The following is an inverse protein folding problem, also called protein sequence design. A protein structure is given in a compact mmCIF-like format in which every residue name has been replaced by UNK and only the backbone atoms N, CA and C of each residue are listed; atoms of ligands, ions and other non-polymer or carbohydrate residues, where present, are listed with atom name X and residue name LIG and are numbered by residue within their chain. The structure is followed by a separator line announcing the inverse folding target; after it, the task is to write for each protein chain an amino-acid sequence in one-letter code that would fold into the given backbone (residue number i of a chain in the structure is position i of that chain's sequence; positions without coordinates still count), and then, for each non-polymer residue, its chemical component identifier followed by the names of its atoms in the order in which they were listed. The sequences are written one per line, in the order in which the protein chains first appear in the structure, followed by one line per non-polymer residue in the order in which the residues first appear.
data_IF_260383693765
#
_entry.id   IF_260383693765
#
_cell.length_a   1.000
_cell.length_b   1.000
_cell.length_c   1.000
_cell.angle_alpha   90.00
_cell.angle_beta   90.00
_cell.angle_gamma   90.00
#
_symmetry.space_group_name_H-M   'P 1'
#
loop_
_entity.id
_entity.type
_entity.pdbx_description
1 polymer ?
#
# COMPACT_ATOMS: atom_id res chain seq x y z
N UNK A 1 21.13 -2.62 5.05
CA UNK A 1 19.94 -2.89 4.31
C UNK A 1 19.77 -1.37 3.57
N UNK A 2 20.13 -1.65 2.61
CA UNK A 2 19.81 -0.49 1.43
C UNK A 2 18.60 0.02 1.22
N UNK A 3 17.67 -1.02 1.02
CA UNK A 3 16.19 -0.28 1.41
C UNK A 3 15.69 0.75 2.10
N UNK A 4 15.44 0.78 3.44
CA UNK A 4 15.31 1.89 4.25
C UNK A 4 16.09 3.16 3.89
N UNK A 5 17.32 2.72 3.82
CA UNK A 5 17.92 3.99 3.04
C UNK A 5 17.55 4.82 2.25
N UNK A 6 17.63 4.18 1.02
CA UNK A 6 16.84 4.80 0.20
C UNK A 6 15.53 5.23 -0.02
N UNK A 7 14.81 4.90 0.99
CA UNK A 7 13.75 5.68 1.46
C UNK A 7 13.49 7.05 2.23
N UNK A 8 14.88 6.79 3.06
CA UNK A 8 14.85 8.11 3.79
C UNK A 8 15.53 9.43 2.59
N UNK A 9 16.65 8.45 2.30
CA UNK A 9 16.84 9.23 1.03
C UNK A 9 15.68 10.13 0.25
N UNK A 10 15.20 9.57 -0.20
CA UNK A 10 13.82 9.93 -1.62
C UNK A 10 13.03 11.13 -0.65
N UNK A 11 12.62 10.98 0.74
CA UNK A 11 12.19 11.61 1.41
C UNK A 11 12.87 13.27 2.00
N UNK A 12 14.02 13.00 2.22
CA UNK A 12 14.88 14.22 2.43
C UNK A 12 14.82 14.87 1.11
N UNK A 13 15.09 14.38 0.01
CA UNK A 13 15.28 15.28 -1.70
C UNK A 13 13.69 15.47 -1.90
N UNK A 14 13.08 15.14 -1.59
CA UNK A 14 11.61 15.85 -1.68
C UNK A 14 11.32 17.08 -1.12
N UNK A 15 11.52 16.54 0.52
CA UNK A 15 11.75 18.29 1.21
C UNK A 15 12.37 19.14 0.44
N UNK A 16 13.59 18.71 0.46
CA UNK A 16 14.32 19.86 -0.32
C UNK A 16 14.07 20.34 -1.57
N UNK A 17 13.39 20.31 -1.84
CA UNK A 17 12.61 20.48 -3.48
C UNK A 17 11.54 21.27 -3.48
N UNK A 18 10.99 21.16 -2.22
CA UNK A 18 10.02 21.62 -2.21
C UNK A 18 9.98 23.35 -1.58
N UNK A 19 9.86 24.25 -2.09
CA UNK A 19 10.25 25.40 -2.10
C UNK A 19 8.76 26.32 -2.14
N UNK A 20 7.76 25.91 -2.70
CA UNK A 20 6.21 26.42 -2.80
C UNK A 20 4.88 25.84 -2.22
N UNK A 21 4.12 25.96 -2.18
CA UNK A 21 2.69 25.64 -1.70
C UNK A 21 2.31 25.21 -3.15
N UNK A 22 1.93 23.34 -2.27
CA UNK A 22 1.23 22.65 -3.60
C UNK A 22 -0.05 22.87 -3.66
N UNK A 23 -0.24 22.81 -4.87
CA UNK A 23 -1.99 23.07 -5.23
C UNK A 23 -2.97 21.75 -4.58
N UNK A 24 -4.21 22.21 -4.61
CA UNK A 24 -5.28 20.87 -4.66
C UNK A 24 -4.98 19.51 -5.48
N UNK A 25 -4.67 20.47 -6.86
CA UNK A 25 -4.74 19.10 -7.93
C UNK A 25 -3.14 18.53 -7.99
N UNK A 26 -1.76 18.96 -7.24
CA UNK A 26 -0.95 18.15 -6.76
C UNK A 26 -0.80 17.15 -5.93
N UNK A 27 -1.61 17.76 -5.08
CA UNK A 27 -1.57 16.63 -3.80
C UNK A 27 -3.03 15.59 -4.07
N UNK A 28 -3.68 16.01 -4.80
CA UNK A 28 -4.87 15.01 -5.43
C UNK A 28 -3.97 14.13 -6.26
N UNK A 29 -2.88 14.54 -7.01
CA UNK A 29 -2.46 13.65 -8.11
C UNK A 29 -1.55 12.59 -7.33
N UNK A 30 -0.85 13.10 -6.34
CA UNK A 30 0.20 12.34 -5.54
C UNK A 30 -0.70 11.35 -4.85
N UNK A 31 -1.31 11.76 -4.22
CA UNK A 31 -2.44 10.69 -2.96
C UNK A 31 -2.52 9.62 -4.01
N UNK A 32 -3.54 9.88 -5.55
CA UNK A 32 -4.00 9.00 -6.33
C UNK A 32 -2.68 8.31 -6.81
N UNK A 33 -1.39 8.43 -7.34
CA UNK A 33 -0.82 7.78 -7.16
C UNK A 33 -0.58 7.21 -6.52
N UNK A 34 -0.25 7.04 -5.49
CA UNK A 34 0.34 6.39 -3.98
C UNK A 34 -0.15 4.66 -4.18
N UNK A 35 -1.98 5.21 -4.01
CA UNK A 35 -3.39 4.68 -3.91
C UNK A 35 -2.93 3.50 -4.85
N UNK A 36 -2.63 4.04 -6.22
CA UNK A 36 -2.54 3.09 -7.40
C UNK A 36 -1.06 2.45 -7.18
N UNK A 37 -0.04 2.95 -6.65
CA UNK A 37 0.63 2.20 -6.32
C UNK A 37 0.77 0.78 -5.37
N UNK A 38 0.01 0.64 -4.34
CA UNK A 38 -0.80 0.32 -3.42
C UNK A 38 -1.37 -1.39 -4.10
N UNK A 39 -2.68 -0.43 -4.89
CA UNK A 39 -2.94 -1.58 -5.02
C UNK A 39 -2.36 -2.96 -6.21
N UNK A 40 -0.91 -2.08 -6.85
CA UNK A 40 -0.36 -2.70 -8.02
C UNK A 40 0.55 -3.76 -6.93
N UNK A 41 0.72 -3.34 -5.61
CA UNK A 41 1.87 -4.20 -5.02
C UNK A 41 0.82 -4.91 -4.61
N UNK A 42 -0.42 -4.60 -4.04
CA UNK A 42 -1.11 -5.76 -2.87
C UNK A 42 -2.35 -6.02 -3.71
N UNK A 43 -2.46 -6.69 -4.54
CA UNK A 43 -4.13 -6.74 -5.55
C UNK A 43 -5.02 -7.47 -4.71
N UNK A 44 -6.27 -6.85 -5.23
CA UNK A 44 -7.14 -7.59 -4.48
C UNK A 44 -7.05 -6.73 -2.64
N UNK A 45 -6.48 -5.80 -2.12
CA UNK A 45 -7.31 -4.86 -1.14
C UNK A 45 -8.72 -4.66 -1.24
N UNK A 46 -9.18 -4.62 -0.04
CA UNK A 46 -10.15 -3.88 0.30
C UNK A 46 -10.28 -2.09 0.50
N UNK A 47 -11.31 -1.57 0.32
CA UNK A 47 -10.93 0.00 1.26
C UNK A 47 -10.56 0.04 2.20
N UNK A 48 -11.19 -0.12 3.08
CA UNK A 48 -11.07 -0.07 4.61
C UNK A 48 -8.74 -0.44 4.49
N UNK A 49 -8.63 -1.70 3.66
CA UNK A 49 -7.16 -1.75 3.99
C UNK A 49 -6.51 -0.45 3.39
N UNK A 50 -6.76 -0.43 2.21
CA UNK A 50 -5.76 0.83 1.60
C UNK A 50 -6.00 2.15 2.23
N UNK A 51 -7.55 2.52 3.16
CA UNK A 51 -7.19 3.78 3.74
C UNK A 51 -6.37 3.34 5.08
N UNK A 52 -6.17 2.17 5.31
CA UNK A 52 -5.32 2.14 6.63
C UNK A 52 -3.78 2.83 6.35
N UNK A 53 -3.73 2.67 5.16
CA UNK A 53 -1.90 3.14 4.91
C UNK A 53 -1.93 5.08 4.92
N UNK A 54 -3.00 5.17 5.09
CA UNK A 54 -2.87 6.82 5.38
C UNK A 54 -3.38 6.99 6.93
N UNK A 55 -3.23 6.48 7.73
CA UNK A 55 -3.12 6.55 8.75
C UNK A 55 -3.85 8.29 9.66
N UNK A 56 -3.36 9.24 8.74
CA UNK A 56 -3.20 10.57 8.91
C UNK A 56 -4.30 11.28 8.11
N UNK A 57 -5.56 10.67 7.51
CA UNK A 57 -6.23 11.00 6.26
C UNK A 57 -7.61 10.26 6.79
N UNK A 58 -8.45 11.17 6.56
CA UNK A 58 -9.70 10.80 6.59
C UNK A 58 -9.68 9.53 5.60
N UNK A 59 -10.87 8.70 6.22
CA UNK A 59 -11.24 7.41 4.66
C UNK A 59 -11.46 7.58 3.91
N UNK A 60 -12.68 8.49 3.99
CA UNK A 60 -13.68 9.12 3.27
C UNK A 60 -13.08 9.88 2.05
N UNK A 61 -11.87 10.55 2.05
CA UNK A 61 -10.61 11.14 1.19
C UNK A 61 -10.37 9.97 0.14
N UNK A 62 -9.87 8.91 1.34
CA UNK A 62 -8.99 7.65 0.21
C UNK A 62 -10.27 7.23 -0.68
N UNK A 63 -11.82 6.56 0.09
CA UNK A 63 -12.62 6.42 -0.55
C UNK A 63 -13.04 7.06 -1.79
N UNK A 64 -13.15 8.70 -1.81
CA UNK A 64 -12.96 9.28 -2.75
C UNK A 64 -11.86 8.98 -3.59
N UNK A 65 -11.02 9.21 -3.48
CA UNK A 65 -9.96 8.91 -4.53
C UNK A 65 -9.93 7.48 -5.43
N UNK A 66 -10.18 6.49 -4.96
CA UNK A 66 -10.51 4.89 -5.14
C UNK A 66 -11.74 5.37 -6.35
N UNK A 67 -12.42 5.99 -5.85
CA UNK A 67 -13.84 5.91 -6.87
C UNK A 67 -13.42 6.84 -7.88
N UNK A 68 -12.78 7.96 -7.57
CA UNK A 68 -11.83 8.85 -8.97
C UNK A 68 -11.07 7.94 -10.02
N UNK A 69 -10.09 7.14 -9.35
CA UNK A 69 -9.54 6.14 -9.88
C UNK A 69 -10.02 5.06 -10.99
N UNK A 70 -11.65 4.44 -10.46
CA UNK A 70 -12.59 3.98 -11.24
C UNK A 70 -12.60 4.42 -11.83
N UNK A 71 -13.49 5.35 -11.94
CA UNK A 71 -13.66 6.26 -12.97
C UNK A 71 -12.90 6.56 -14.13
N UNK A 72 -11.61 7.06 -14.11
CA UNK A 72 -10.83 7.51 -15.18
C UNK A 72 -10.14 5.89 -15.69
N UNK A 73 -10.68 4.76 -15.55
CA UNK A 73 -10.50 3.46 -15.83
C UNK A 73 -9.16 3.20 -15.44
N UNK A 74 -8.68 3.53 -14.28
CA UNK A 74 -7.48 2.97 -13.84
C UNK A 74 -7.08 2.19 -12.76
N UNK A 75 -8.32 1.39 -12.22
CA UNK A 75 -8.25 0.93 -10.80
C UNK A 75 -9.80 0.20 -11.60
N UNK A 76 -9.87 -0.81 -10.68
CA UNK A 76 -11.21 -1.53 -10.83
C UNK A 76 -11.44 -2.61 -9.22
N UNK A 77 -12.95 -2.52 -9.13
CA UNK A 77 -13.00 -3.21 -7.76
C UNK A 77 -14.12 -4.71 -8.69
N UNK A 78 -13.84 -5.54 -7.68
CA UNK A 78 -14.40 -6.84 -7.79
C UNK A 78 -15.29 -6.92 -7.37
N UNK A 79 -16.01 -7.94 -7.33
CA UNK A 79 -17.56 -8.06 -6.84
C UNK A 79 -17.08 -8.35 -5.36
N UNK A 80 -16.48 -9.21 -4.81
CA UNK A 80 -15.96 -9.14 -3.74
C UNK A 80 -15.61 -7.24 -2.86
N UNK A 81 -15.22 -6.67 -3.48
CA UNK A 81 -14.48 -5.47 -2.76
C UNK A 81 -13.16 -5.18 -3.28
N UNK A 82 -12.66 -6.19 -3.86
CA UNK A 82 -10.93 -5.83 -4.00
C UNK A 82 -10.65 -5.36 -4.86
N UNK A 83 -9.63 -4.44 -4.87
CA UNK A 83 -9.34 -3.25 -5.97
C UNK A 83 -8.06 -4.04 -6.86
N UNK A 84 -8.31 -3.56 -7.95
CA UNK A 84 -7.14 -4.74 -8.77
C UNK A 84 -6.86 -3.22 -10.04
N UNK A 85 -5.48 -2.96 -10.41
CA UNK A 85 -5.70 -2.40 -11.50
C UNK A 85 -5.95 -2.74 -12.94
N UNK A 86 -6.46 -2.02 -13.59
CA UNK A 86 -7.30 -1.93 -14.48
C UNK A 86 -6.79 -2.39 -15.36
N UNK A 87 -7.68 -3.61 -16.21
CA UNK A 87 -7.24 -4.84 -17.45
C UNK A 87 -6.26 -5.73 -16.94
N UNK A 88 -6.28 -6.13 -15.17
CA UNK A 88 -5.18 -7.14 -14.72
C UNK A 88 -6.40 -7.89 -14.63
N UNK A 89 -5.88 -9.38 -14.35
CA UNK A 89 -6.78 -10.64 -13.68
C UNK A 89 -7.34 -10.17 -12.22
N UNK A 90 -8.30 -10.26 -11.44
CA UNK A 90 -8.98 -10.21 -10.25
C UNK A 90 -8.35 -11.54 -9.34
N UNK A 91 -7.14 -11.89 -9.65
CA UNK A 91 -6.39 -12.63 -8.91
C UNK A 91 -5.74 -12.28 -7.42
N UNK A 92 -6.12 -12.66 -6.23
CA UNK A 92 -6.07 -11.99 -4.65
C UNK A 92 -5.23 -12.95 -4.22
N UNK A 93 -4.28 -12.77 -3.85
CA UNK A 93 -3.65 -14.24 -2.90
C UNK A 93 -4.17 -13.64 -1.12
N UNK A 94 -4.49 -14.36 -1.30
CA UNK A 94 -5.48 -14.43 0.77
C UNK A 94 -4.36 -14.30 1.60
N UNK A 95 -3.20 -15.18 1.64
CA UNK A 95 -2.20 -15.55 2.22
C UNK A 95 -1.69 -13.73 2.31
N UNK A 96 -1.30 -12.92 1.55
CA UNK A 96 -0.88 -11.44 1.59
C UNK A 96 -1.56 -10.18 1.88
N UNK A 97 -3.11 -10.73 1.30
CA UNK A 97 -4.26 -9.87 1.94
C UNK A 97 -4.08 -9.60 3.62
N UNK A 98 -4.21 -10.89 3.54
CA UNK A 98 -4.05 -11.70 5.56
C UNK A 98 -2.79 -10.83 6.15
N UNK A 99 -1.39 -11.18 5.34
CA UNK A 99 -0.58 -10.30 6.04
C UNK A 99 -0.78 -8.98 6.01
N UNK A 100 -1.43 -8.11 5.01
CA UNK A 100 -0.96 -6.55 4.95
C UNK A 100 -2.08 -6.20 6.42
N UNK A 101 -3.49 -6.99 6.87
CA UNK A 101 -3.40 -6.14 8.16
C UNK A 101 -2.70 -6.37 9.40
N UNK A 102 -1.71 -7.72 10.02
CA UNK A 102 -0.49 -7.13 10.48
C UNK A 102 0.22 -6.07 10.38
N UNK A 103 0.62 -6.10 8.56
CA UNK A 103 1.10 -4.73 8.68
C UNK A 103 0.54 -3.20 8.76
N UNK A 104 -0.58 -3.21 9.18
CA UNK A 104 -1.34 -2.29 8.65
C UNK A 104 -1.83 -1.67 10.27
N UNK A 105 -1.54 -2.79 11.25
CA UNK A 105 -1.09 -2.65 12.61
C UNK A 105 -0.15 -2.26 13.54
N UNK A 106 1.04 -1.70 12.85
CA UNK A 106 1.86 -1.52 13.00
C UNK A 106 2.54 -0.49 11.98
N UNK A 107 1.44 0.42 11.06
CA UNK A 107 1.63 0.99 10.00
C UNK A 107 2.95 2.22 10.02
N UNK A 108 2.51 2.87 11.50
CA UNK A 108 3.05 3.98 11.88
C UNK A 108 4.80 4.04 12.30
N UNK A 109 5.32 2.55 12.13
CA UNK A 109 6.25 2.51 12.41
C UNK A 109 7.36 1.45 11.34
N UNK A 110 6.29 1.29 10.55
CA UNK A 110 7.21 0.97 8.96
C UNK A 110 7.90 2.15 8.04
N UNK A 111 8.78 2.02 7.97
CA UNK A 111 9.97 2.31 6.73
C UNK A 111 9.35 2.67 5.33
N UNK A 112 9.17 1.42 4.77
CA UNK A 112 9.10 0.30 3.88
C UNK A 112 8.83 -0.75 3.83
N UNK A 113 7.87 -1.17 3.06
CA UNK A 113 6.83 -2.46 2.46
C UNK A 113 7.20 -2.27 1.31
N UNK A 114 6.93 -4.10 1.05
CA UNK A 114 6.77 -4.19 -0.41
C UNK A 114 6.21 -6.00 -0.57
N UNK A 115 5.62 -6.28 -1.28
CA UNK A 115 5.79 -7.91 -1.31
C UNK A 115 7.22 -8.56 -0.86
N UNK A 116 6.38 -9.99 -0.41
CA UNK A 116 7.94 -10.50 -0.47
C UNK A 116 7.89 -11.76 -1.26
N UNK A 117 9.16 -12.72 -1.25
CA UNK A 117 9.15 -14.11 -1.87
C UNK A 117 9.30 -15.05 -0.81
N UNK A 118 8.52 -15.98 -1.17
CA UNK A 118 7.96 -17.33 -1.13
C UNK A 118 8.96 -17.74 0.60
N UNK A 119 9.04 -17.57 1.75
CA UNK A 119 7.93 -18.21 2.21
C UNK A 119 7.12 -16.52 2.23
N UNK A 120 8.22 -15.38 2.87
CA UNK A 120 7.40 -14.04 2.88
C UNK A 120 6.34 -13.61 1.79
N UNK A 121 5.07 -12.88 2.76
CA UNK A 121 4.04 -12.42 1.89
C UNK A 121 4.37 -11.01 1.87
N UNK A 122 5.34 -10.66 2.92
CA UNK A 122 5.12 -8.94 2.98
C UNK A 122 6.70 -8.94 3.79
N UNK A 123 7.49 -8.10 2.82
CA UNK A 123 8.84 -7.70 3.67
C UNK A 123 9.15 -6.25 4.12
N UNK A 124 8.75 -6.17 5.66
CA UNK A 124 9.15 -4.53 5.71
C UNK A 124 9.98 -4.03 6.78
N UNK A 125 10.81 -2.78 7.18
CA UNK A 125 11.74 -2.03 7.72
C UNK A 125 11.27 -1.32 8.74
N UNK A 126 11.74 -1.19 9.72
CA UNK A 126 11.49 -0.61 11.36
C UNK A 126 12.93 -0.55 11.81
N UNK A 127 12.95 0.73 11.94
CA UNK A 127 14.28 0.66 12.89
C UNK A 127 15.48 0.42 12.46
N UNK A 128 16.09 -0.19 11.59
CA UNK A 128 17.16 -0.08 10.84
C UNK A 128 17.17 -1.90 10.89
N UNK A 129 15.92 -2.37 10.84
CA UNK A 129 15.73 -3.92 10.94
C UNK A 129 14.63 -4.25 9.76
N UNK A 130 15.03 -5.52 9.28
CA UNK A 130 14.28 -6.24 8.19
C UNK A 130 13.50 -7.18 9.08
N UNK A 131 11.95 -7.19 8.61
CA UNK A 131 10.77 -7.94 8.98
C UNK A 131 10.29 -8.88 7.75
N UNK A 132 9.95 -9.57 8.23
CA UNK A 132 8.83 -11.01 7.11
C UNK A 132 7.88 -10.95 7.67
N UNK A 133 6.46 -11.05 7.14
CA UNK A 133 5.68 -11.94 7.58
C UNK A 133 5.34 -12.76 6.70
N UNK A 134 5.01 -13.58 7.48
CA UNK A 134 5.12 -15.30 6.49
C UNK A 134 3.63 -15.54 7.33
N UNK A 135 2.48 -15.93 6.06
CA UNK A 135 0.90 -16.47 6.21
C UNK A 135 1.15 -18.12 5.93
N UNK A 136 0.68 -18.73 7.37
CA UNK A 136 0.50 -20.13 7.78
C UNK A 136 -0.65 -20.54 7.45
N UNK A 137 -1.42 -21.33 6.78
CA UNK A 137 -2.39 -21.74 6.63
C UNK A 137 -2.96 -22.90 7.87
N UNK A 138 -3.72 -23.18 8.77
CA UNK A 138 -3.86 -23.82 9.61
C UNK A 138 -3.60 -25.49 9.64
N UNK A 139 -3.78 -25.89 8.28
CA UNK A 139 -3.35 -27.12 7.67
C UNK A 139 -1.81 -27.61 7.90
N UNK A 140 -1.02 -26.08 8.03
CA UNK A 140 0.57 -25.93 8.07
C UNK A 140 0.86 -26.21 9.32
N UNK A 141 0.20 -25.85 10.31
CA UNK A 141 0.73 -25.59 11.75
C UNK A 141 1.25 -26.99 12.47
N UNK A 142 1.33 -27.87 11.82
CA UNK A 142 1.45 -29.56 12.45
C UNK A 142 2.56 -29.48 13.79
#
# INVERSE_FOLDING_TARGET
MTGARITSKLRLRTKGGDSHMKTRADIYGQEATELLRLISLYPGLIQCQLAGFFPGKDSAVVYGLLSHLKRQGRAEQSISGGWFPYGKKHQADFGLIQSVWVLLDIIDRVEYHSPGDFPAKVIFFSGGEIYEIVYVAVSQEA
#
